data_IF_953574955908
#
_entry.id   IF_953574955908
#
_cell.length_a   1.000
_cell.length_b   1.000
_cell.length_c   1.000
_cell.angle_alpha   90.00
_cell.angle_beta   90.00
_cell.angle_gamma   90.00
#
_symmetry.space_group_name_H-M   'P 1'
#
loop_
_entity.id
_entity.type
_entity.pdbx_description
1 polymer ?
#
# COMPACT_ATOMS: atom_id res chain seq x y z
N UNK A 1 -13.93 3.63 -4.84
CA UNK A 1 -12.44 4.31 -4.85
C UNK A 1 -12.19 5.13 -3.37
N UNK A 2 -11.22 4.35 -3.32
CA UNK A 2 -10.67 5.00 -1.57
C UNK A 2 -10.66 6.61 -2.03
N UNK A 3 -10.62 7.81 -1.40
CA UNK A 3 -10.12 8.68 -0.66
C UNK A 3 -8.72 9.30 -0.63
N UNK A 4 -7.67 8.06 -0.56
CA UNK A 4 -6.18 8.34 -0.49
C UNK A 4 -6.02 8.27 -2.02
N UNK A 5 -6.94 7.67 -3.00
CA UNK A 5 -6.44 7.31 -3.94
C UNK A 5 -6.16 8.47 -5.00
N UNK A 6 -8.26 9.42 -4.72
CA UNK A 6 -8.49 10.63 -5.48
C UNK A 6 -7.03 11.81 -4.73
N UNK A 7 -6.93 11.46 -3.36
CA UNK A 7 -5.79 12.52 -3.03
C UNK A 7 -4.13 12.32 -4.06
N UNK A 8 -4.35 11.39 -4.43
CA UNK A 8 -2.08 11.01 -4.69
C UNK A 8 -2.83 11.92 -6.19
N UNK A 9 -4.00 11.49 -7.26
CA UNK A 9 -4.31 11.96 -8.42
C UNK A 9 -4.81 13.27 -8.41
N UNK A 10 -5.43 13.69 -7.22
CA UNK A 10 -5.48 15.51 -7.09
C UNK A 10 -3.97 15.96 -6.93
N UNK A 11 -3.09 15.50 -5.87
CA UNK A 11 -1.42 15.91 -6.37
C UNK A 11 -0.64 15.67 -7.60
N UNK A 12 -0.78 14.84 -8.78
CA UNK A 12 -0.22 14.48 -9.60
C UNK A 12 -1.11 15.44 -10.58
N UNK A 13 -2.22 16.12 -10.67
CA UNK A 13 -2.76 16.98 -11.70
C UNK A 13 -1.76 18.10 -11.44
N UNK A 14 -1.13 18.41 -9.59
CA UNK A 14 -1.35 19.80 -9.30
C UNK A 14 -0.21 19.81 -9.95
N UNK A 15 1.38 18.60 -9.47
CA UNK A 15 2.12 18.91 -10.16
C UNK A 15 2.47 19.12 -11.54
N UNK A 16 1.56 18.45 -12.39
CA UNK A 16 1.39 18.61 -13.59
C UNK A 16 1.22 20.12 -14.02
N UNK A 17 0.14 20.83 -13.47
CA UNK A 17 0.39 22.35 -13.89
C UNK A 17 1.31 23.15 -13.12
N UNK A 18 1.77 22.76 -12.51
CA UNK A 18 3.05 23.32 -11.87
C UNK A 18 4.36 23.05 -12.74
N UNK A 19 4.65 21.48 -13.13
CA UNK A 19 5.40 21.49 -14.40
C UNK A 19 5.17 22.49 -15.42
N UNK A 20 4.20 22.63 -16.23
CA UNK A 20 3.47 23.19 -17.57
C UNK A 20 3.81 24.37 -17.58
N UNK A 21 3.73 25.02 -16.13
CA UNK A 21 3.96 26.40 -15.96
C UNK A 21 5.07 27.10 -15.28
N UNK A 22 6.07 25.98 -15.16
CA UNK A 22 7.66 25.91 -14.89
C UNK A 22 8.43 26.64 -15.93
N UNK A 23 9.05 28.03 -16.29
CA UNK A 23 9.83 28.65 -17.02
C UNK A 23 11.15 27.95 -16.89
N UNK A 24 11.36 27.47 -15.78
CA UNK A 24 13.22 26.94 -15.08
C UNK A 24 12.28 25.34 -15.24
N UNK A 25 13.93 24.34 -16.25
CA UNK A 25 13.77 23.34 -16.36
C UNK A 25 13.73 22.83 -15.67
N UNK A 26 14.85 23.13 -14.19
CA UNK A 26 14.98 22.52 -13.20
C UNK A 26 13.93 22.12 -11.95
N UNK A 27 12.81 23.33 -12.02
CA UNK A 27 11.94 22.85 -11.63
C UNK A 27 10.71 22.20 -12.12
N UNK A 28 10.43 22.55 -13.50
CA UNK A 28 9.99 21.25 -14.07
C UNK A 28 10.10 19.68 -14.11
N UNK A 29 11.48 19.48 -14.22
CA UNK A 29 12.04 18.38 -13.88
C UNK A 29 11.62 17.56 -11.98
N UNK A 30 11.64 18.71 -11.42
CA UNK A 30 11.44 18.48 -9.92
C UNK A 30 10.00 18.20 -9.78
N UNK A 31 9.12 18.63 -10.35
CA UNK A 31 7.82 18.33 -10.87
C UNK A 31 7.21 16.90 -11.33
N UNK A 32 8.01 16.86 -12.43
CA UNK A 32 8.22 15.47 -13.07
C UNK A 32 8.59 14.31 -12.30
N UNK A 33 9.66 14.41 -11.63
CA UNK A 33 9.60 13.54 -10.28
C UNK A 33 8.83 13.13 -9.67
N UNK A 34 8.01 14.33 -8.82
CA UNK A 34 7.04 13.79 -8.08
C UNK A 34 5.96 13.66 -8.70
N UNK A 35 5.44 13.89 -9.92
CA UNK A 35 4.58 12.81 -10.51
C UNK A 35 4.68 11.40 -10.53
N UNK A 36 6.02 11.08 -11.00
CA UNK A 36 6.36 9.63 -10.85
C UNK A 36 6.23 8.98 -9.94
N UNK A 37 6.96 9.51 -8.53
CA UNK A 37 6.73 9.05 -7.04
C UNK A 37 5.08 9.06 -6.88
N UNK A 38 4.97 10.33 -7.13
CA UNK A 38 2.95 9.51 -6.80
C UNK A 38 2.00 8.95 -7.47
N UNK A 39 2.52 8.43 -8.94
CA UNK A 39 2.21 7.67 -9.86
C UNK A 39 1.82 6.17 -9.21
N UNK A 40 3.92 5.61 -9.07
CA UNK A 40 4.02 4.98 -8.00
C UNK A 40 3.20 4.61 -6.74
N UNK A 41 3.07 5.44 -5.65
CA UNK A 41 2.35 4.99 -4.63
C UNK A 41 0.88 4.90 -4.87
N UNK A 42 0.25 5.19 -6.28
CA UNK A 42 -0.99 5.39 -6.46
C UNK A 42 -1.08 3.68 -6.97
N UNK A 43 0.19 3.37 -7.99
CA UNK A 43 0.00 1.80 -8.49
C UNK A 43 -0.21 0.64 -7.18
N UNK A 44 1.08 0.87 -6.13
CA UNK A 44 1.46 0.11 -5.37
C UNK A 44 0.09 -0.39 -4.32
N UNK A 45 -0.80 1.05 -4.07
CA UNK A 45 -1.99 1.22 -3.72
C UNK A 45 -2.94 0.04 -4.23
N UNK A 46 -3.52 0.64 -5.67
CA UNK A 46 -4.23 -0.07 -6.54
C UNK A 46 -3.75 -1.54 -6.63
N UNK A 47 -2.13 -1.83 -6.92
CA UNK A 47 -1.92 -3.26 -6.79
C UNK A 47 -2.54 -3.84 -5.14
N UNK A 48 -2.02 -3.35 -4.13
CA UNK A 48 -2.34 -4.01 -3.11
C UNK A 48 -3.93 -4.10 -3.00
N UNK A 49 -5.19 -3.54 -3.28
CA UNK A 49 -6.71 -3.21 -3.16
C UNK A 49 -6.94 -4.33 -4.00
N UNK A 50 -6.75 -4.46 -5.67
CA UNK A 50 -6.44 -5.64 -6.04
C UNK A 50 -5.95 -7.01 -5.75
N UNK A 51 -4.96 -6.91 -5.21
CA UNK A 51 -5.18 -8.20 -4.72
C UNK A 51 -5.38 -8.75 -3.10
N UNK A 52 -6.29 -8.01 -2.31
CA UNK A 52 -6.83 -7.82 -0.99
C UNK A 52 -8.30 -8.19 -1.68
N UNK A 53 -9.03 -7.96 -2.74
CA UNK A 53 -10.00 -8.06 -3.16
C UNK A 53 -9.97 -9.64 -4.04
N UNK A 54 -8.96 -10.35 -4.19
CA UNK A 54 -8.68 -11.58 -4.71
C UNK A 54 -8.64 -12.45 -3.46
N UNK A 55 -8.11 -12.16 -2.60
CA UNK A 55 -7.90 -13.19 -1.63
C UNK A 55 -9.25 -12.97 -0.81
N UNK A 56 -10.28 -12.80 -1.13
CA UNK A 56 -11.72 -12.37 -0.39
C UNK A 56 -12.50 -13.95 -0.85
N UNK A 57 -12.01 -14.63 -2.39
CA UNK A 57 -12.71 -15.55 -2.90
C UNK A 57 -12.23 -16.83 -2.33
N UNK A 58 -10.65 -16.73 -1.67
CA UNK A 58 -10.42 -18.31 -1.51
C UNK A 58 -10.12 -18.55 0.28
N UNK A 59 -10.74 -17.80 1.17
CA UNK A 59 -11.07 -18.29 2.73
C UNK A 59 -11.89 -19.03 2.80
N UNK A 60 -12.76 -19.74 1.94
CA UNK A 60 -13.41 -20.86 2.32
C UNK A 60 -12.64 -21.83 2.77
N UNK A 61 -12.70 -22.16 4.20
CA UNK A 61 -11.59 -23.25 4.52
C UNK A 61 -10.08 -23.43 5.21
N UNK A 62 -9.74 -22.19 5.81
CA UNK A 62 -8.85 -22.50 6.73
C UNK A 62 -9.04 -23.36 7.86
N UNK A 63 -9.09 -24.64 8.01
CA UNK A 63 -9.28 -25.82 9.04
C UNK A 63 -8.58 -25.34 10.32
N UNK A 64 -9.03 -25.31 11.49
CA UNK A 64 -9.14 -24.42 12.29
C UNK A 64 -7.68 -25.45 12.98
N UNK A 65 -6.93 -24.19 13.70
CA UNK A 65 -5.73 -25.08 14.08
C UNK A 65 -5.96 -25.79 15.32
N UNK A 66 -5.85 -27.00 15.12
CA UNK A 66 -6.10 -28.28 16.15
C UNK A 66 -4.42 -27.96 16.91
N UNK A 67 -4.09 -27.30 18.20
CA UNK A 67 -2.93 -27.15 18.57
C UNK A 67 -3.03 -29.15 19.41
N UNK A 68 -2.54 -29.63 19.34
CA UNK A 68 -1.94 -30.75 19.60
C UNK A 68 -0.89 -30.79 20.94
N UNK A 69 -1.75 -30.88 21.90
CA UNK A 69 -1.07 -31.92 23.30
C UNK A 69 -0.39 -30.52 23.44
N UNK A 70 -1.33 -29.18 24.62
CA UNK A 70 -0.30 -28.43 26.04
C UNK A 70 -0.51 -29.51 26.73
N UNK A 71 0.56 -30.50 27.38
CA UNK A 71 0.46 -31.88 27.95
C UNK A 71 1.07 -30.87 29.37
N UNK A 72 0.40 -30.60 30.30
CA UNK A 72 0.21 -30.23 31.38
C UNK A 72 1.85 -30.70 32.15
N UNK A 73 2.53 -30.15 32.07
CA UNK A 73 3.70 -30.48 32.67
C UNK A 73 3.87 -28.62 33.58
N UNK A 74 3.78 -28.41 34.74
CA UNK A 74 4.24 -27.95 35.67
C UNK A 74 5.55 -27.06 35.52
N UNK A 75 5.44 -25.56 35.50
CA UNK A 75 6.91 -25.06 34.95
C UNK A 75 7.85 -25.40 36.32
N UNK A 76 9.25 -25.78 36.05
CA UNK A 76 10.15 -26.17 36.71
C UNK A 76 11.18 -24.65 37.04
N UNK A 77 11.50 -24.99 38.27
CA UNK A 77 11.88 -23.32 39.09
C UNK A 77 13.07 -23.06 38.27
N UNK A 78 12.69 -21.37 38.00
CA UNK A 78 14.12 -21.11 37.43
C UNK A 78 14.97 -21.27 38.67
N UNK A 79 16.44 -21.24 38.37
CA UNK A 79 17.36 -21.33 39.10
C UNK A 79 17.60 -19.74 39.04
#
# INVERSE_FOLDING_TARGET
MSDLAAFYQARIAHCRKMADAAENERVRDIHEELIAFYRGRLAAMTFAAQNAMNSKSGLSSAPPFSFPGFDTKPPRKAD
#
